data_IF_688101946016
#
_entry.id   IF_688101946016
#
_cell.length_a   1.000
_cell.length_b   1.000
_cell.length_c   1.000
_cell.angle_alpha   90.00
_cell.angle_beta   90.00
_cell.angle_gamma   90.00
#
_symmetry.space_group_name_H-M   'P 1'
#
loop_
_entity.id
_entity.type
_entity.pdbx_description
1 polymer ?
#
# COMPACT_ATOMS: atom_id res chain seq x y z
N UNK A 1 -2.04 -8.34 13.74
CA UNK A 1 -2.89 -8.88 12.99
C UNK A 1 -2.69 -10.79 12.64
N UNK A 2 -3.92 -10.77 12.26
CA UNK A 2 -3.97 -12.81 12.19
C UNK A 2 -2.92 -13.37 10.77
N UNK A 3 -2.44 -12.63 10.09
CA UNK A 3 -1.56 -12.64 8.91
C UNK A 3 -2.59 -13.47 7.50
N UNK A 4 -1.49 -14.10 6.97
CA UNK A 4 -2.04 -14.63 5.54
C UNK A 4 -1.79 -15.83 5.06
N UNK A 5 -2.31 -16.90 4.82
CA UNK A 5 -1.04 -17.35 3.58
C UNK A 5 -0.65 -16.81 2.00
N UNK A 6 0.04 -17.63 1.62
CA UNK A 6 0.55 -17.04 0.31
C UNK A 6 -0.77 -17.19 -0.76
N UNK A 7 -1.89 -17.98 -1.07
CA UNK A 7 -3.06 -18.11 -1.37
C UNK A 7 -3.59 -16.41 -0.86
N UNK A 8 -3.54 -16.52 -0.03
CA UNK A 8 -4.44 -15.00 0.59
C UNK A 8 -3.60 -13.41 0.23
N UNK A 9 -2.62 -13.75 0.21
CA UNK A 9 -1.67 -12.52 0.01
C UNK A 9 -2.42 -12.40 -1.72
N UNK A 10 -2.09 -13.99 -2.77
CA UNK A 10 -2.50 -13.36 -4.03
C UNK A 10 -3.91 -12.91 -3.73
N UNK A 11 -5.58 -12.75 -3.44
CA UNK A 11 -6.76 -12.92 -3.06
C UNK A 11 -6.66 -11.18 -2.77
N UNK A 12 -5.77 -11.22 -1.47
CA UNK A 12 -5.41 -9.46 -1.10
C UNK A 12 -4.89 -8.51 -2.00
N UNK A 13 -4.20 -8.94 -3.08
CA UNK A 13 -3.48 -8.19 -3.95
C UNK A 13 -4.00 -7.95 -5.09
N UNK A 14 -5.38 -8.43 -5.43
CA UNK A 14 -6.54 -8.33 -6.50
C UNK A 14 -7.54 -7.01 -6.01
N UNK A 15 -7.61 -6.40 -7.16
CA UNK A 15 -8.83 -5.35 -6.88
C UNK A 15 -10.08 -5.84 -6.17
N UNK A 16 -10.78 -5.40 -5.35
CA UNK A 16 -11.83 -5.74 -4.69
C UNK A 16 -11.70 -7.30 -4.03
N UNK A 17 -10.17 -7.86 -3.99
CA UNK A 17 -9.85 -8.91 -3.28
C UNK A 17 -10.22 -9.14 -1.56
N UNK A 18 -10.81 -9.68 -0.85
CA UNK A 18 -11.44 -10.07 0.42
C UNK A 18 -10.34 -10.86 0.55
N UNK A 19 -9.60 -11.35 1.79
CA UNK A 19 -9.22 -12.69 2.58
C UNK A 19 -10.23 -12.91 3.44
N UNK A 20 -10.79 -14.10 3.49
CA UNK A 20 -12.46 -14.31 4.46
C UNK A 20 -11.80 -14.93 5.08
N UNK A 21 -11.55 -14.13 6.51
CA UNK A 21 -11.03 -15.21 7.56
C UNK A 21 -11.93 -15.36 8.42
N UNK A 22 -12.30 -16.78 8.48
CA UNK A 22 -13.84 -17.17 9.21
C UNK A 22 -14.14 -17.05 10.51
N UNK A 23 -12.65 -16.56 11.28
CA UNK A 23 -12.73 -16.16 12.79
C UNK A 23 -12.79 -15.13 12.92
N UNK A 24 -12.69 -13.99 12.14
CA UNK A 24 -12.77 -12.82 13.13
C UNK A 24 -13.98 -11.75 12.09
N UNK A 25 -14.85 -11.34 12.83
CA UNK A 25 -16.01 -10.04 12.47
C UNK A 25 -15.31 -9.25 10.92
N UNK A 26 -16.82 -9.47 9.89
CA UNK A 26 -16.85 -8.57 8.68
C UNK A 26 -16.15 -7.49 8.87
N UNK A 27 -14.58 -7.63 8.75
CA UNK A 27 -13.44 -6.47 8.56
C UNK A 27 -14.17 -5.46 7.38
N UNK A 28 -14.80 -4.17 7.53
CA UNK A 28 -15.08 -3.50 6.70
C UNK A 28 -13.85 -3.26 5.74
N UNK A 29 -14.07 -2.77 4.46
CA UNK A 29 -13.13 -2.53 3.49
C UNK A 29 -13.94 -2.80 2.01
N UNK A 30 -13.39 -2.32 1.01
CA UNK A 30 -13.49 -2.82 -0.40
C UNK A 30 -12.71 -3.61 -0.89
N UNK A 31 -11.28 -3.87 -0.24
CA UNK A 31 -9.96 -4.87 -0.74
C UNK A 31 -9.47 -4.06 -1.66
N UNK A 32 -9.60 -2.41 -1.70
CA UNK A 32 -9.11 -1.51 -2.61
C UNK A 32 -7.62 -1.12 -2.51
N UNK A 33 -7.00 -1.12 -0.91
CA UNK A 33 -5.74 -0.84 -0.23
C UNK A 33 -4.69 -1.36 -0.29
N UNK A 34 -4.37 -2.35 -0.64
CA UNK A 34 -3.02 -3.05 -0.86
C UNK A 34 -2.73 -2.89 -2.18
N UNK A 35 -3.78 -3.20 -3.01
CA UNK A 35 -3.82 -3.45 -4.66
C UNK A 35 -3.36 -1.71 -5.04
N UNK A 36 -3.84 -0.33 -4.54
CA UNK A 36 -3.51 0.90 -4.08
C UNK A 36 -2.15 1.27 -4.47
N UNK A 37 -1.68 0.31 -3.15
CA UNK A 37 -0.48 1.01 -2.31
C UNK A 37 0.50 -0.08 -2.99
N UNK A 38 0.55 -0.71 -3.80
CA UNK A 38 1.03 -1.80 -4.48
C UNK A 38 1.33 -0.95 -6.08
N UNK A 39 0.40 -0.77 -6.47
CA UNK A 39 0.28 0.25 -7.95
C UNK A 39 0.83 1.59 -7.76
N UNK A 40 1.05 2.37 -6.55
CA UNK A 40 1.27 3.69 -6.11
C UNK A 40 3.10 2.96 -6.52
N UNK A 41 2.93 2.32 -5.52
CA UNK A 41 4.53 2.46 -5.84
C UNK A 41 5.34 2.08 -6.66
N UNK A 42 4.74 0.47 -7.74
CA UNK A 42 5.40 0.77 -8.85
C UNK A 42 5.85 1.33 -9.60
N UNK A 43 4.42 2.40 -9.88
CA UNK A 43 4.01 3.72 -10.72
C UNK A 43 4.85 4.87 -10.31
N UNK A 44 5.59 5.00 -9.10
CA UNK A 44 6.73 5.42 -8.13
C UNK A 44 7.97 5.41 -9.01
N UNK A 45 8.31 4.17 -9.57
CA UNK A 45 9.49 3.28 -9.71
C UNK A 45 10.03 3.21 -8.10
N UNK A 46 9.50 2.40 -7.21
CA UNK A 46 9.44 1.44 -6.16
C UNK A 46 9.10 -0.05 -6.36
N UNK A 47 10.05 -0.83 -5.07
CA UNK A 47 9.21 -2.10 -5.18
C UNK A 47 8.38 -2.53 -4.04
N UNK A 48 7.81 -3.21 -4.41
CA UNK A 48 6.72 -3.81 -3.37
C UNK A 48 7.06 -4.75 -2.84
N UNK A 49 6.77 -5.25 -1.93
CA UNK A 49 7.26 -6.62 -0.87
C UNK A 49 6.07 -6.73 0.18
N UNK A 50 5.68 -7.78 0.37
CA UNK A 50 4.58 -8.61 1.10
C UNK A 50 5.10 -9.79 2.06
N UNK A 51 5.11 -10.01 3.50
CA UNK A 51 5.41 -11.26 3.73
C UNK A 51 4.43 -11.17 4.43
N UNK A 52 3.99 -12.40 4.88
CA UNK A 52 2.95 -12.39 6.06
C UNK A 52 2.89 -14.24 6.21
N UNK A 53 2.56 -14.64 7.54
CA UNK A 53 2.13 -16.13 8.21
C UNK A 53 1.43 -15.94 8.95
N UNK A 54 0.07 -16.84 9.18
CA UNK A 54 -0.69 -17.45 9.29
C UNK A 54 -0.44 -17.66 10.87
N UNK A 55 -1.44 -16.81 11.73
CA UNK A 55 -0.62 -16.44 13.21
C UNK A 55 0.01 -15.35 13.89
N UNK A 56 1.03 -15.35 12.72
CA UNK A 56 2.37 -14.35 12.82
C UNK A 56 1.93 -12.56 12.47
N UNK A 57 1.23 -12.41 11.35
CA UNK A 57 1.10 -11.08 11.20
C UNK A 57 1.67 -11.11 9.45
N UNK A 58 1.63 -9.75 9.11
CA UNK A 58 2.06 -9.07 7.67
C UNK A 58 3.21 -8.15 8.01
N UNK A 59 3.60 -8.07 7.21
CA UNK A 59 4.60 -7.28 6.39
C UNK A 59 4.82 -6.59 5.22
N UNK A 60 4.27 -5.13 5.17
CA UNK A 60 4.40 -4.57 3.74
C UNK A 60 5.55 -3.50 3.72
N UNK A 61 6.88 -3.75 2.97
CA UNK A 61 7.24 -3.24 2.80
C UNK A 61 7.25 -2.11 1.63
N UNK A 62 7.45 -1.02 1.30
CA UNK A 62 7.77 -0.48 0.13
C UNK A 62 9.23 0.38 0.20
N UNK A 63 9.74 0.10 -0.92
CA UNK A 63 11.23 0.11 -1.06
C UNK A 63 11.27 1.63 -2.22
N UNK A 64 12.18 2.82 -1.98
CA UNK A 64 12.25 3.83 -2.97
C UNK A 64 13.62 3.90 -3.33
N UNK A 65 14.02 3.71 -4.31
CA UNK A 65 15.44 4.77 -4.52
C UNK A 65 15.54 6.24 -4.09
N UNK A 66 16.75 6.41 -3.30
CA UNK A 66 16.95 7.34 -2.49
C UNK A 66 16.97 8.76 -3.51
N UNK A 67 16.11 9.56 -3.41
CA UNK A 67 16.57 10.61 -4.47
C UNK A 67 17.75 10.95 -4.18
N UNK A 68 18.38 11.06 -5.07
CA UNK A 68 19.15 12.14 -5.58
C UNK A 68 19.19 13.74 -5.32
N UNK A 69 19.32 14.04 -4.19
CA UNK A 69 19.00 15.53 -3.77
C UNK A 69 19.08 16.70 -4.66
N UNK A 70 17.96 16.63 -5.39
CA UNK A 70 18.14 17.65 -6.65
C UNK A 70 17.20 18.86 -5.73
N UNK A 71 18.66 19.85 -5.12
CA UNK A 71 17.91 20.79 -5.14
C UNK A 71 17.11 21.85 -5.22
N UNK A 72 16.04 22.17 -5.52
CA UNK A 72 15.42 23.21 -5.50
C UNK A 72 14.52 23.50 -4.82
N UNK A 73 14.86 24.58 -3.95
CA UNK A 73 13.04 24.92 -3.20
C UNK A 73 11.83 25.52 -4.41
N UNK A 74 10.90 24.63 -3.68
CA UNK A 74 9.56 25.13 -4.38
C UNK A 74 8.92 26.57 -3.37
N UNK A 75 9.52 27.48 -4.39
CA UNK A 75 8.94 28.81 -4.11
C UNK A 75 7.47 28.62 -3.85
N UNK A 76 6.74 28.88 -2.68
CA UNK A 76 5.26 28.56 -2.60
C UNK A 76 4.44 29.45 -3.88
N UNK A 77 3.70 29.35 -4.10
CA UNK A 77 2.93 29.75 -5.27
C UNK A 77 2.17 31.00 -4.55
N UNK A 78 2.28 32.31 -4.33
CA UNK A 78 1.52 32.76 -3.63
C UNK A 78 0.46 33.11 -4.48
N UNK A 79 -0.94 32.25 -3.86
CA UNK A 79 -2.28 32.82 -3.97
C UNK A 79 -2.43 34.56 -4.08
N UNK A 80 -1.96 35.00 -5.04
CA UNK A 80 -2.14 36.51 -4.73
C UNK A 80 -3.90 36.10 -4.94
N UNK A 81 -4.79 36.57 -4.78
CA UNK A 81 -6.13 37.43 -5.14
C UNK A 81 -6.92 36.57 -6.28
N UNK A 82 -8.14 36.42 -5.44
CA UNK A 82 -9.66 36.74 -5.99
C UNK A 82 -10.31 37.60 -4.68
N UNK A 83 -10.34 38.92 -5.19
CA UNK A 83 -11.32 39.80 -4.66
C UNK A 83 -12.91 39.62 -5.34
#
# INVERSE_FOLDING_TARGET
GTGMSAQEISVALTEFGQVDNRLDRRHEGTGLGLPIAKTLTERQGGEFLIRSEEGRGTDVILLFAAAAQAGEPRTASEHAGIR
#
